data_IF_811991560038
#
_entry.id   IF_811991560038
#
_cell.length_a   1.000
_cell.length_b   1.000
_cell.length_c   1.000
_cell.angle_alpha   90.00
_cell.angle_beta   90.00
_cell.angle_gamma   90.00
#
_symmetry.space_group_name_H-M   'P 1'
#
loop_
_entity.id
_entity.type
_entity.pdbx_description
1 polymer ?
#
# COMPACT_ATOMS: atom_id res chain seq x y z
N UNK A 1 28.53 -18.83 60.42
CA UNK A 1 27.81 -17.65 60.01
C UNK A 1 28.38 -16.89 58.49
N UNK A 2 27.72 -16.51 57.85
CA UNK A 2 27.99 -16.39 56.81
C UNK A 2 29.04 -16.73 55.16
N UNK A 3 28.29 -16.82 53.85
CA UNK A 3 27.51 -16.41 53.51
C UNK A 3 26.41 -16.90 52.56
N UNK A 4 25.17 -16.82 52.04
CA UNK A 4 24.60 -17.21 50.98
C UNK A 4 24.71 -16.15 49.78
N UNK A 5 25.68 -16.85 48.84
CA UNK A 5 25.28 -15.79 47.31
C UNK A 5 24.09 -15.72 46.61
N UNK A 6 23.63 -15.05 46.90
CA UNK A 6 22.11 -14.70 45.75
C UNK A 6 22.37 -14.36 44.63
N UNK A 7 22.08 -15.19 43.37
CA UNK A 7 22.47 -14.71 42.12
C UNK A 7 21.19 -14.31 41.71
N UNK A 8 21.04 -12.90 41.24
CA UNK A 8 19.92 -12.17 40.75
C UNK A 8 19.51 -12.23 39.36
N UNK A 9 19.36 -13.56 38.96
CA UNK A 9 18.91 -13.71 37.60
C UNK A 9 17.90 -12.12 36.85
N UNK A 10 18.47 -11.03 36.49
CA UNK A 10 18.28 -10.12 36.18
C UNK A 10 17.72 -10.18 34.62
N UNK A 11 16.04 -11.09 34.59
CA UNK A 11 15.19 -10.98 33.46
C UNK A 11 15.12 -9.54 32.75
N UNK A 12 15.51 -9.57 31.59
CA UNK A 12 15.81 -8.60 31.08
C UNK A 12 14.13 -8.41 30.33
N UNK A 13 13.11 -7.34 30.30
CA UNK A 13 11.82 -7.16 29.91
C UNK A 13 12.17 -6.77 29.05
N UNK A 14 12.54 -7.17 27.41
CA UNK A 14 12.21 -6.79 26.32
C UNK A 14 10.73 -6.37 25.70
N UNK A 15 10.50 -4.55 26.19
CA UNK A 15 9.40 -4.19 25.63
C UNK A 15 9.35 -4.24 24.27
N UNK A 16 8.78 -4.99 23.60
CA UNK A 16 8.25 -5.12 22.10
C UNK A 16 7.71 -4.52 22.06
N UNK A 17 8.21 -3.21 21.37
CA UNK A 17 7.29 -1.46 20.52
C UNK A 17 6.85 -2.66 19.59
N UNK A 18 5.31 -2.55 19.44
CA UNK A 18 4.44 -3.04 18.53
C UNK A 18 4.96 -2.24 17.39
N UNK A 19 5.32 -2.51 16.37
CA UNK A 19 6.03 -2.02 15.04
C UNK A 19 4.77 -1.32 14.62
N UNK A 20 4.34 -0.41 14.42
CA UNK A 20 3.10 -0.30 13.32
C UNK A 20 3.13 -1.05 12.05
N UNK A 21 2.04 -1.39 12.17
CA UNK A 21 1.66 -2.47 11.03
C UNK A 21 2.26 -2.10 9.51
N UNK A 22 2.33 -0.98 8.92
CA UNK A 22 2.39 -0.24 7.74
C UNK A 22 2.00 1.38 7.77
N UNK A 23 2.19 1.93 6.86
CA UNK A 23 1.24 3.28 6.61
C UNK A 23 0.39 2.91 5.56
N UNK A 24 -0.83 3.13 5.54
CA UNK A 24 -1.71 4.23 4.65
C UNK A 24 -1.61 5.25 4.13
N UNK A 25 -0.92 5.52 2.54
CA UNK A 25 -0.82 6.13 2.09
C UNK A 25 -2.08 6.39 0.85
N UNK A 26 -2.21 7.71 0.99
CA UNK A 26 -3.42 8.65 -0.03
C UNK A 26 -2.99 9.45 -1.04
N UNK A 27 -2.99 9.43 -2.09
CA UNK A 27 -2.96 10.48 -2.81
C UNK A 27 -4.18 11.12 -3.62
N UNK A 28 -4.16 12.51 -3.09
CA UNK A 28 -5.73 12.70 -3.35
C UNK A 28 -5.40 13.73 -4.91
N UNK A 29 -6.50 13.31 -5.49
CA UNK A 29 -6.63 14.03 -6.92
C UNK A 29 -6.70 15.96 -7.27
N UNK A 30 -5.79 15.74 -8.31
CA UNK A 30 -5.69 17.45 -8.48
C UNK A 30 -4.81 18.36 -7.29
N UNK A 31 -4.71 18.06 -6.10
CA UNK A 31 -3.88 18.79 -5.11
C UNK A 31 -2.26 18.39 -5.40
N UNK A 32 -1.84 17.30 -5.74
CA UNK A 32 -0.43 17.11 -5.85
C UNK A 32 -0.16 16.58 -3.91
N UNK A 33 -0.97 16.52 -3.22
CA UNK A 33 -0.36 16.22 -1.63
C UNK A 33 -0.77 14.85 -1.62
N UNK A 34 0.07 14.25 -0.76
CA UNK A 34 0.21 12.75 0.07
C UNK A 34 0.07 13.04 1.31
N UNK A 35 -1.06 12.05 1.99
CA UNK A 35 -1.39 12.05 2.89
C UNK A 35 -1.40 10.74 3.48
N UNK A 36 -1.01 10.14 5.14
CA UNK A 36 -0.95 9.18 5.22
C UNK A 36 -2.73 9.35 6.19
N UNK A 37 -3.20 7.88 6.23
CA UNK A 37 -4.99 7.76 6.44
C UNK A 37 -4.50 6.78 7.84
N UNK A 38 -5.04 7.00 8.82
CA UNK A 38 -5.10 6.28 9.90
C UNK A 38 -5.65 5.22 10.06
N UNK A 39 -5.66 3.94 9.43
CA UNK A 39 -6.34 3.07 9.72
C UNK A 39 -7.44 2.10 10.62
N UNK A 40 -7.40 3.13 11.83
CA UNK A 40 -8.34 2.97 13.06
C UNK A 40 -9.54 3.93 13.14
N UNK A 41 -9.45 4.85 12.38
CA UNK A 41 -10.09 6.18 12.16
C UNK A 41 -10.66 7.06 11.55
N UNK A 42 -10.16 6.76 9.94
CA UNK A 42 -9.80 7.32 9.12
C UNK A 42 -9.43 8.66 8.52
N UNK A 43 -8.64 9.18 9.72
CA UNK A 43 -8.46 10.75 9.21
C UNK A 43 -6.96 10.59 8.74
N UNK A 44 -6.95 11.75 7.86
CA UNK A 44 -6.10 11.88 6.95
C UNK A 44 -4.76 12.83 7.54
N UNK A 45 -3.30 12.67 7.52
CA UNK A 45 -1.97 13.57 7.94
C UNK A 45 -1.12 13.95 6.79
N UNK A 46 -1.06 14.84 6.57
CA UNK A 46 -0.04 15.26 5.09
C UNK A 46 0.88 14.66 5.51
N UNK A 47 1.61 14.36 4.57
CA UNK A 47 2.93 13.29 4.39
C UNK A 47 3.50 13.48 3.33
N UNK A 48 3.32 14.64 2.48
CA UNK A 48 4.46 15.40 1.77
C UNK A 48 3.27 15.65 0.43
N UNK A 49 4.09 15.52 -0.51
CA UNK A 49 3.61 15.52 -1.99
C UNK A 49 4.15 14.65 -3.34
N UNK A 50 3.04 14.22 -4.03
CA UNK A 50 2.88 13.24 -5.03
C UNK A 50 3.67 14.10 -6.10
N UNK A 51 3.14 15.21 -6.53
CA UNK A 51 3.48 15.95 -7.45
C UNK A 51 2.61 15.81 -8.64
N UNK A 52 1.09 15.05 -8.19
CA UNK A 52 0.10 14.75 -9.20
C UNK A 52 -0.68 15.86 -8.77
N UNK A 53 -0.70 16.60 -10.21
CA UNK A 53 -1.59 17.40 -10.53
C UNK A 53 -3.05 17.43 -11.18
N UNK A 54 -3.31 16.33 -11.47
CA UNK A 54 -4.34 15.86 -12.42
C UNK A 54 -5.17 15.38 -11.68
N UNK A 55 -6.60 15.09 -12.09
CA UNK A 55 -7.65 14.35 -11.91
C UNK A 55 -7.09 12.67 -12.57
N UNK A 56 -7.74 11.53 -11.68
CA UNK A 56 -7.81 10.17 -11.76
C UNK A 56 -6.05 9.51 -11.68
N UNK A 57 -5.65 9.50 -10.61
CA UNK A 57 -4.35 9.07 -9.65
C UNK A 57 -4.02 7.89 -9.36
N UNK A 58 -3.38 6.91 -9.62
CA UNK A 58 -2.99 5.66 -9.84
C UNK A 58 -1.77 6.05 -8.84
N UNK A 59 -2.24 5.30 -7.20
CA UNK A 59 -1.37 5.02 -6.60
C UNK A 59 -0.78 3.51 -6.37
N UNK A 60 0.72 3.37 -6.13
CA UNK A 60 0.80 1.72 -5.79
C UNK A 60 1.93 2.01 -4.80
N UNK A 61 2.16 0.96 -3.76
CA UNK A 61 3.36 0.77 -3.27
C UNK A 61 4.93 0.36 -4.37
N UNK A 62 5.73 1.08 -3.63
CA UNK A 62 6.97 1.15 -4.88
C UNK A 62 8.07 0.23 -3.85
N UNK A 63 9.41 0.09 -4.40
CA UNK A 63 10.40 -0.35 -3.37
C UNK A 63 11.42 0.45 -2.43
N UNK A 64 11.44 0.21 -1.06
CA UNK A 64 12.39 0.83 -0.35
C UNK A 64 11.59 1.71 0.64
N UNK A 65 10.64 1.69 0.24
CA UNK A 65 9.90 2.16 1.09
C UNK A 65 8.94 3.79 0.09
N UNK A 66 9.32 3.91 -1.09
CA UNK A 66 8.60 4.44 -1.80
C UNK A 66 7.49 4.15 -2.51
N UNK A 67 7.13 5.23 -3.24
CA UNK A 67 5.47 4.56 -3.75
C UNK A 67 5.64 4.96 -5.41
N UNK A 68 4.90 4.54 -6.11
CA UNK A 68 4.35 5.00 -7.28
C UNK A 68 3.39 5.78 -7.71
N UNK A 69 3.23 6.88 -8.33
CA UNK A 69 2.25 7.32 -8.83
C UNK A 69 2.37 7.74 -10.24
N UNK A 70 0.79 7.83 -10.58
CA UNK A 70 0.93 8.26 -11.91
C UNK A 70 0.43 9.76 -11.92
N UNK A 71 0.73 10.86 -13.39
CA UNK A 71 0.15 12.21 -13.47
C UNK A 71 -0.49 12.20 -15.06
N UNK A 72 -0.94 12.95 -15.04
CA UNK A 72 -1.63 12.66 -16.61
C UNK A 72 -0.70 11.97 -17.37
N UNK A 73 0.31 12.36 -17.47
CA UNK A 73 1.47 11.81 -18.41
C UNK A 73 2.25 10.33 -18.29
N UNK A 74 2.63 11.11 -17.13
CA UNK A 74 3.73 10.06 -16.54
C UNK A 74 3.66 9.50 -15.29
N UNK A 75 4.85 8.44 -15.11
CA UNK A 75 5.09 7.74 -13.90
C UNK A 75 6.24 8.58 -13.12
N UNK A 76 5.33 8.69 -11.90
CA UNK A 76 6.72 9.11 -11.06
C UNK A 76 6.68 8.33 -9.39
N UNK A 77 7.67 8.50 -9.01
CA UNK A 77 8.25 7.93 -7.72
C UNK A 77 7.79 8.80 -6.56
N UNK A 78 7.56 8.44 -5.68
CA UNK A 78 6.91 9.23 -4.79
C UNK A 78 7.57 8.85 -3.56
N UNK A 79 8.85 9.77 -2.36
CA UNK A 79 9.06 9.34 -1.20
C UNK A 79 8.50 10.27 -0.34
N UNK A 80 8.05 9.42 0.51
CA UNK A 80 7.09 10.54 1.33
C UNK A 80 7.27 11.18 2.28
N UNK A 81 7.36 12.38 2.54
CA UNK A 81 8.21 13.58 3.27
C UNK A 81 9.05 14.15 2.35
N UNK A 82 9.60 13.51 1.59
CA UNK A 82 10.95 14.42 0.68
C UNK A 82 10.38 14.24 -0.77
N UNK A 83 9.36 14.80 -1.04
CA UNK A 83 8.76 14.48 -2.46
C UNK A 83 8.54 13.47 -3.54
N UNK A 84 8.52 14.31 -4.59
CA UNK A 84 8.69 13.22 -6.18
C UNK A 84 9.60 13.24 -6.91
N UNK A 85 9.81 12.61 -7.80
CA UNK A 85 10.74 12.60 -9.25
C UNK A 85 9.80 11.71 -9.90
N UNK A 86 9.80 12.78 -11.39
CA UNK A 86 9.08 12.05 -12.67
C UNK A 86 10.03 11.26 -13.26
N UNK A 87 9.59 9.93 -13.67
CA UNK A 87 9.79 9.03 -13.74
C UNK A 87 10.28 9.25 -15.72
N UNK A 88 8.68 9.13 -16.45
CA UNK A 88 8.58 9.48 -17.43
C UNK A 88 7.53 8.78 -18.04
N UNK A 89 7.57 8.11 -18.90
CA UNK A 89 6.39 7.57 -20.12
C UNK A 89 5.43 8.05 -20.49
N UNK A 90 4.46 6.96 -20.44
CA UNK A 90 3.26 7.26 -21.39
C UNK A 90 1.81 6.15 -20.52
N UNK A 91 1.76 6.50 -19.06
CA UNK A 91 1.30 5.76 -18.21
C UNK A 91 0.09 6.82 -17.16
N UNK A 92 -0.46 7.40 -18.16
CA UNK A 92 -2.09 7.97 -17.38
C UNK A 92 -2.61 6.91 -16.83
N UNK A 93 -2.62 6.73 -15.69
CA UNK A 93 -3.15 5.31 -15.02
C UNK A 93 -4.21 5.84 -13.82
N UNK A 94 -5.43 5.10 -13.83
CA UNK A 94 -6.70 5.74 -12.67
C UNK A 94 -6.00 4.76 -11.72
N UNK A 95 -6.09 3.53 -11.87
CA UNK A 95 -5.59 2.39 -11.37
C UNK A 95 -4.32 2.12 -11.24
N UNK A 96 -3.31 1.82 -10.26
CA UNK A 96 -2.22 1.34 -10.30
C UNK A 96 -1.64 0.07 -9.18
N UNK A 97 -0.89 -0.82 -9.57
CA UNK A 97 -0.55 -2.30 -8.90
C UNK A 97 0.53 -2.71 -8.92
N UNK A 98 1.84 -2.32 -8.38
CA UNK A 98 3.04 -3.15 -8.45
C UNK A 98 3.27 -4.24 -7.71
N UNK A 99 3.57 -5.37 -8.44
CA UNK A 99 4.41 -6.53 -8.16
C UNK A 99 5.76 -6.62 -8.19
N UNK A 100 6.76 -6.19 -6.90
CA UNK A 100 7.72 -6.35 -6.43
C UNK A 100 8.60 -7.88 -6.95
N UNK A 101 7.82 -8.66 -7.22
CA UNK A 101 8.41 -10.40 -7.26
C UNK A 101 9.12 -10.57 -8.92
N UNK A 102 8.57 -9.43 -9.71
CA UNK A 102 8.42 -9.28 -11.03
C UNK A 102 9.08 -8.42 -11.39
N UNK A 103 8.97 -6.93 -10.89
CA UNK A 103 9.51 -5.77 -11.07
C UNK A 103 8.47 -5.28 -12.37
N UNK A 104 7.36 -5.31 -12.08
CA UNK A 104 6.08 -5.01 -13.41
C UNK A 104 4.87 -4.27 -12.73
N UNK A 105 4.24 -2.96 -12.97
CA UNK A 105 3.13 -2.58 -13.08
C UNK A 105 2.48 -2.77 -13.34
N UNK A 106 1.38 -3.00 -13.28
CA UNK A 106 0.14 -3.04 -13.84
C UNK A 106 -1.21 -1.87 -13.64
N UNK A 107 -1.32 -1.57 -14.68
CA UNK A 107 -2.29 -0.16 -14.97
C UNK A 107 -4.03 -0.86 -15.50
N UNK A 108 -4.35 0.58 -15.02
CA UNK A 108 -5.85 0.83 -15.65
C UNK A 108 -6.29 1.98 -15.99
N UNK A 109 -7.04 2.08 -16.88
CA UNK A 109 -7.69 3.62 -17.38
C UNK A 109 -8.52 3.53 -18.22
N UNK A 110 -10.02 3.84 -17.86
CA UNK A 110 -11.09 3.82 -19.08
C UNK A 110 -11.55 2.38 -19.68
N UNK A 111 -11.41 1.56 -18.61
CA UNK A 111 -11.59 0.03 -19.04
C UNK A 111 -10.76 -0.72 -20.14
N UNK A 112 -9.51 -0.08 -19.76
CA UNK A 112 -8.82 -0.70 -20.82
C UNK A 112 -7.35 -0.90 -19.41
N UNK A 113 -6.66 -2.33 -19.67
CA UNK A 113 -5.70 -3.04 -18.45
C UNK A 113 -5.01 -3.42 -19.08
N UNK A 114 -3.54 -3.23 -18.62
CA UNK A 114 -2.12 -3.53 -18.93
C UNK A 114 -1.04 -3.54 -18.09
N UNK A 115 0.59 -3.89 -18.23
CA UNK A 115 1.42 -3.96 -17.90
C UNK A 115 2.22 -2.76 -18.09
N UNK A 116 2.98 -2.22 -17.90
CA UNK A 116 4.17 -1.16 -18.06
C UNK A 116 5.89 -1.74 -17.17
N UNK A 117 6.23 -1.05 -17.42
CA UNK A 117 7.79 -1.11 -16.81
C UNK A 117 8.02 0.16 -16.13
N UNK A 118 7.92 -0.30 -14.53
CA UNK A 118 8.60 1.17 -13.91
C UNK A 118 10.02 1.63 -13.90
N UNK A 119 11.06 1.47 -14.39
CA UNK A 119 11.72 1.80 -14.74
C UNK A 119 11.78 3.24 -15.45
N UNK A 120 10.97 2.82 -16.46
CA UNK A 120 10.65 3.96 -17.67
C UNK A 120 9.42 4.26 -17.53
N UNK A 121 8.65 4.29 -16.84
CA UNK A 121 6.66 4.58 -17.01
C UNK A 121 6.36 4.16 -17.93
N UNK A 122 6.33 3.33 -19.27
CA UNK A 122 6.03 2.53 -20.79
C UNK A 122 5.12 1.77 -20.18
N UNK A 123 4.18 1.56 -21.08
CA UNK A 123 3.68 0.40 -20.88
C UNK A 123 3.99 -0.91 -21.88
N UNK A 124 3.75 -1.54 -21.35
CA UNK A 124 4.77 -2.82 -22.08
C UNK A 124 4.02 -4.05 -22.66
N UNK A 125 2.56 -4.48 -22.28
CA UNK A 125 1.61 -5.14 -22.34
C UNK A 125 0.36 -4.47 -22.67
N UNK A 126 -0.46 -4.99 -23.19
CA UNK A 126 -1.70 -4.91 -23.38
C UNK A 126 -2.43 -6.08 -22.78
N UNK A 127 -3.59 -6.12 -21.79
CA UNK A 127 -4.04 -7.20 -21.14
C UNK A 127 -5.40 -7.49 -20.80
N UNK A 128 -6.32 -8.46 -20.77
CA UNK A 128 -7.61 -8.91 -20.91
C UNK A 128 -8.63 -7.33 -19.99
N UNK A 129 -8.94 -6.98 -20.64
CA UNK A 129 -9.61 -5.87 -19.74
C UNK A 129 -10.86 -6.10 -19.48
N UNK A 130 -11.06 -5.43 -17.76
CA UNK A 130 -12.02 -6.18 -16.98
C UNK A 130 -13.31 -5.66 -17.62
N UNK A 131 -13.71 -4.87 -18.93
CA UNK A 131 -14.58 -4.08 -19.43
C UNK A 131 -15.40 -3.18 -19.01
N UNK A 132 -15.40 -2.94 -17.57
CA UNK A 132 -15.84 -2.11 -16.78
C UNK A 132 -14.35 -0.56 -16.24
N UNK A 133 -14.34 0.62 -15.55
CA UNK A 133 -13.57 1.28 -15.63
C UNK A 133 -13.09 0.73 -14.31
N UNK A 134 -12.22 0.52 -13.97
CA UNK A 134 -11.12 -0.12 -12.91
C UNK A 134 -10.29 1.42 -12.16
N UNK A 135 -10.59 1.70 -11.20
CA UNK A 135 -9.85 3.09 -10.35
C UNK A 135 -8.94 2.70 -9.34
N UNK A 136 -9.62 1.54 -8.42
CA UNK A 136 -8.45 1.23 -7.44
C UNK A 136 -7.92 -0.09 -8.01
N UNK A 137 -6.66 -0.51 -8.02
CA UNK A 137 -5.92 -1.30 -8.15
C UNK A 137 -4.98 -1.75 -6.77
N UNK A 138 -4.84 -3.31 -6.55
CA UNK A 138 -3.75 -3.20 -5.88
C UNK A 138 -3.41 -4.70 -6.54
N UNK A 139 -1.59 -5.24 -5.89
CA UNK A 139 -1.42 -6.08 -6.21
C UNK A 139 -1.01 -7.24 -5.60
N UNK A 140 -1.72 -8.04 -4.74
CA UNK A 140 -1.34 -9.35 -3.82
C UNK A 140 -1.03 -10.69 -4.10
N UNK A 141 -0.41 -11.50 -4.07
CA UNK A 141 0.03 -12.54 -3.86
C UNK A 141 -0.75 -13.34 -5.34
N UNK A 142 0.19 -12.63 -6.46
CA UNK A 142 0.34 -13.69 -8.11
C UNK A 142 -1.57 -13.14 -8.37
N UNK A 143 -2.14 -12.08 -7.75
CA UNK A 143 -3.08 -11.39 -8.20
C UNK A 143 -3.48 -9.95 -8.29
N UNK A 144 -4.00 -9.31 -9.08
CA UNK A 144 -4.33 -7.83 -9.45
C UNK A 144 -5.42 -7.79 -8.90
N UNK A 145 -6.00 -7.12 -7.90
CA UNK A 145 -6.93 -7.30 -7.17
C UNK A 145 -7.59 -5.43 -7.45
N UNK A 146 -9.39 -5.37 -7.98
CA UNK A 146 -9.58 -3.89 -8.67
C UNK A 146 -10.93 -3.73 -7.83
N UNK A 147 -11.09 -2.16 -7.96
CA UNK A 147 -12.84 -2.11 -8.08
C UNK A 147 -12.82 -1.50 -8.87
N UNK A 148 -14.43 -1.63 -9.69
CA UNK A 148 -15.09 -0.83 -10.42
C UNK A 148 -15.43 0.44 -10.35
N UNK A 149 -16.24 1.01 -10.85
CA UNK A 149 -17.08 2.03 -11.33
C UNK A 149 -18.38 1.29 -10.52
N UNK A 150 -18.65 2.01 -9.72
CA UNK A 150 -20.06 1.51 -9.10
C UNK A 150 -19.93 0.11 -8.13
N UNK A 151 -19.21 0.09 -7.73
CA UNK A 151 -18.26 -0.92 -6.73
C UNK A 151 -17.98 -2.30 -7.15
N UNK A 152 -17.60 -2.93 -8.26
CA UNK A 152 -17.64 -4.08 -7.88
C UNK A 152 -16.50 -4.63 -8.04
N UNK A 153 -15.98 -5.52 -7.11
CA UNK A 153 -14.74 -6.00 -6.65
C UNK A 153 -14.14 -7.54 -7.45
N UNK A 154 -13.20 -7.20 -8.65
CA UNK A 154 -13.50 -8.93 -9.10
C UNK A 154 -11.26 -8.44 -8.72
N UNK A 155 -11.00 -9.84 -9.27
CA UNK A 155 -9.88 -10.35 -9.42
C UNK A 155 -9.32 -10.74 -10.94
N UNK A 156 -8.10 -10.06 -11.29
CA UNK A 156 -7.25 -10.62 -12.21
C UNK A 156 -6.11 -11.71 -11.88
N UNK A 157 -6.31 -13.02 -12.41
CA UNK A 157 -5.25 -13.95 -12.86
C UNK A 157 -4.42 -13.55 -14.19
N UNK A 158 -2.78 -13.68 -13.36
CA UNK A 158 -1.91 -13.41 -14.47
C UNK A 158 -1.89 -14.17 -15.57
N UNK A 159 -1.66 -15.24 -15.25
CA UNK A 159 -1.47 -16.57 -15.76
C UNK A 159 -2.23 -17.05 -16.41
N UNK A 160 -3.85 -16.68 -16.11
CA UNK A 160 -4.60 -17.25 -17.12
C UNK A 160 -5.54 -15.90 -18.07
N UNK A 161 -4.90 -14.57 -17.71
CA UNK A 161 -5.58 -13.49 -18.33
C UNK A 161 -6.56 -13.09 -18.30
N UNK A 162 -7.36 -13.59 -17.41
CA UNK A 162 -8.97 -13.37 -16.94
C UNK A 162 -9.59 -12.98 -15.54
N UNK A 163 -10.29 -11.91 -15.84
CA UNK A 163 -10.84 -11.23 -14.44
C UNK A 163 -12.00 -12.16 -13.83
N UNK A 164 -12.14 -12.05 -12.58
CA UNK A 164 -13.19 -13.12 -12.00
C UNK A 164 -14.01 -12.03 -10.84
N UNK A 165 -15.09 -11.74 -10.79
CA UNK A 165 -15.68 -10.85 -9.89
C UNK A 165 -16.08 -11.71 -8.25
N UNK A 166 -15.78 -11.45 -7.38
CA UNK A 166 -15.37 -11.64 -5.84
C UNK A 166 -16.67 -11.11 -5.34
N UNK A 167 -17.11 -9.72 -5.18
CA UNK A 167 -18.09 -8.89 -4.52
C UNK A 167 -18.57 -7.47 -4.92
N UNK A 168 -19.40 -6.81 -4.39
CA UNK A 168 -19.86 -5.45 -4.72
C UNK A 168 -19.29 -5.10 -3.27
N UNK A 169 -18.65 -3.55 -3.24
CA UNK A 169 -18.37 -3.21 -1.92
C UNK A 169 -20.05 -2.24 -1.14
N UNK A 170 -20.91 -2.09 -2.15
CA UNK A 170 -22.19 -1.79 -1.82
C UNK A 170 -22.60 0.05 -2.08
N UNK A 171 -21.46 0.42 -2.45
CA UNK A 171 -22.04 1.84 -2.90
C UNK A 171 -21.15 2.46 -4.13
N UNK A 172 -21.47 3.25 -4.30
CA UNK A 172 -20.51 3.88 -5.85
C UNK A 172 -19.25 4.29 -5.42
N UNK A 173 -18.44 3.99 -6.28
CA UNK A 173 -16.68 3.87 -6.14
C UNK A 173 -16.21 4.18 -7.44
N UNK A 174 -16.60 5.49 -7.65
CA UNK A 174 -15.70 5.66 -9.17
C UNK A 174 -14.45 7.00 -8.23
N UNK A 175 -14.02 7.27 -8.76
CA UNK A 175 -12.65 7.75 -8.30
C UNK A 175 -11.58 7.18 -7.35
N UNK A 176 -11.78 6.02 -6.89
CA UNK A 176 -11.64 5.09 -5.99
C UNK A 176 -10.22 4.47 -5.99
N UNK A 177 -9.54 4.82 -4.84
CA UNK A 177 -8.10 3.96 -4.06
C UNK A 177 -8.76 2.71 -4.02
N UNK A 178 -7.42 1.99 -3.46
CA UNK A 178 -7.39 0.28 -3.38
C UNK A 178 -6.23 0.38 -2.98
N UNK A 179 -6.27 -0.55 -1.68
CA UNK A 179 -5.01 -1.25 -1.09
C UNK A 179 -5.11 -1.98 -0.28
N UNK A 180 -3.49 -2.70 -0.23
CA UNK A 180 -3.86 -4.35 0.53
C UNK A 180 -3.12 -4.62 2.21
N UNK A 181 -3.25 -4.36 3.18
CA UNK A 181 -2.46 -4.92 4.11
C UNK A 181 -2.21 -6.45 4.31
N UNK A 182 -1.39 -7.00 3.64
CA UNK A 182 -1.65 -8.01 3.75
C UNK A 182 -1.04 -8.82 5.45
N UNK A 183 -0.66 -8.01 6.43
CA UNK A 183 -0.50 -8.74 7.94
C UNK A 183 -1.90 -8.65 8.60
N UNK A 184 -2.94 -7.41 8.46
CA UNK A 184 -4.26 -7.16 8.97
C UNK A 184 -5.63 -8.54 7.99
N UNK A 185 -4.74 -8.96 6.63
CA UNK A 185 -5.80 -9.23 5.85
C UNK A 185 -6.49 -8.37 5.61
N UNK A 186 -6.28 -7.08 4.86
CA UNK A 186 -7.61 -5.66 4.65
C UNK A 186 -7.35 -5.29 3.21
N UNK A 187 -8.32 -4.85 3.08
CA UNK A 187 -8.65 -4.20 1.53
C UNK A 187 -8.97 -2.66 2.21
N UNK A 188 -8.19 -1.81 1.70
CA UNK A 188 -8.22 -0.47 1.97
C UNK A 188 -9.01 0.41 1.07
N UNK A 189 -10.17 1.11 1.07
CA UNK A 189 -10.72 1.58 -0.43
C UNK A 189 -11.36 3.02 0.02
N UNK A 190 -11.05 4.01 -0.87
CA UNK A 190 -11.17 5.39 -0.77
C UNK A 190 -12.44 5.66 -2.21
N UNK A 191 -12.66 6.42 -2.07
CA UNK A 191 -13.85 7.09 -3.75
C UNK A 191 -14.58 8.09 -3.36
N UNK A 192 -14.79 8.78 -4.64
CA UNK A 192 -15.46 10.18 -4.74
C UNK A 192 -16.70 10.26 -4.28
N UNK A 193 -17.29 9.05 -3.98
CA UNK A 193 -18.98 8.93 -3.41
C UNK A 193 -19.52 9.50 -1.97
N UNK A 194 -17.89 9.77 -0.92
CA UNK A 194 -18.30 10.48 0.18
C UNK A 194 -16.34 10.21 0.66
N UNK A 195 -17.12 11.10 1.70
CA UNK A 195 -14.73 11.57 2.64
C UNK A 195 -14.49 10.35 3.22
N UNK A 196 -14.91 8.96 2.48
CA UNK A 196 -14.98 7.74 4.49
C UNK A 196 -13.51 6.75 3.83
N UNK A 197 -13.02 6.55 4.71
CA UNK A 197 -11.86 5.48 4.68
C UNK A 197 -12.84 4.29 5.08
N UNK A 198 -12.78 3.08 4.28
CA UNK A 198 -13.84 1.82 3.86
C UNK A 198 -12.45 1.09 4.27
N UNK A 199 -12.34 -0.06 5.45
CA UNK A 199 -12.10 -1.85 5.32
C UNK A 199 -12.93 -2.92 4.75
N UNK A 200 -12.26 -3.30 3.70
CA UNK A 200 -12.66 -4.74 3.40
C UNK A 200 -12.18 -5.78 3.86
N UNK A 201 -12.31 -7.33 4.64
CA UNK A 201 -12.11 -8.07 5.02
C UNK A 201 -11.60 -8.98 3.63
N UNK A 202 -10.14 -9.41 3.54
CA UNK A 202 -9.44 -9.85 2.61
C UNK A 202 -9.82 -11.41 1.82
N UNK A 203 -10.71 -12.15 3.27
CA UNK A 203 -10.97 -13.26 3.36
C UNK A 203 -12.61 -13.15 2.54
N UNK A 204 -13.77 -12.77 3.51
CA UNK A 204 -15.01 -12.92 3.58
C UNK A 204 -15.41 -12.09 2.54
N UNK A 205 -14.87 -10.62 2.00
CA UNK A 205 -15.18 -9.25 1.26
C UNK A 205 -16.37 -8.64 1.99
N UNK A 206 -16.51 -8.78 3.16
CA UNK A 206 -16.97 -8.11 4.29
C UNK A 206 -16.44 -6.51 4.55
N UNK A 207 -17.77 -5.34 4.06
CA UNK A 207 -16.63 -3.94 3.88
C UNK A 207 -17.46 -3.46 5.41
N UNK A 208 -16.40 -2.58 6.00
CA UNK A 208 -17.24 -1.89 7.09
C UNK A 208 -16.31 -0.54 6.77
N UNK A 209 -17.14 0.62 7.46
CA UNK A 209 -16.72 1.77 7.51
C UNK A 209 -15.50 1.71 8.66
N UNK A 210 -14.38 2.47 8.54
CA UNK A 210 -13.05 3.05 9.49
C UNK A 210 -13.86 4.44 9.74
N UNK A 211 -13.99 5.16 9.19
CA UNK A 211 -14.32 6.83 9.46
C UNK A 211 -14.12 7.84 8.35
N UNK A 212 -14.36 9.01 9.07
CA UNK A 212 -14.12 10.03 7.37
C UNK A 212 -12.65 10.74 8.21
N UNK A 213 -12.16 11.03 6.95
CA UNK A 213 -10.47 11.29 5.83
C UNK A 213 -10.24 12.86 6.62
N UNK A 214 -11.21 13.62 7.16
CA UNK A 214 -11.40 14.86 6.56
C UNK A 214 -10.80 15.63 5.88
N UNK A 215 -11.21 14.94 4.69
CA UNK A 215 -10.87 15.74 3.09
C UNK A 215 -11.55 15.89 2.65
N UNK A 216 -12.13 17.13 1.88
CA UNK A 216 -13.01 17.21 1.34
C UNK A 216 -13.67 16.57 0.04
N UNK A 217 -12.91 15.86 -0.54
CA UNK A 217 -12.67 15.11 -0.85
C UNK A 217 -11.74 13.63 -1.22
N UNK A 218 -12.33 12.40 -1.53
CA UNK A 218 -12.09 10.94 -1.24
C UNK A 218 -11.50 10.66 -2.43
N UNK A 219 -11.52 10.99 -3.43
CA UNK A 219 -10.94 10.53 -4.77
C UNK A 219 -9.69 10.24 -4.90
N UNK A 220 -8.82 9.56 -5.25
CA UNK A 220 -7.83 9.31 -5.74
C UNK A 220 -6.75 8.27 -5.00
N UNK A 221 -5.57 7.78 -5.79
CA UNK A 221 -4.88 6.42 -5.08
C UNK A 221 -4.48 6.09 -3.69
N UNK A 222 -4.90 4.39 -3.24
CA UNK A 222 -4.28 4.48 -2.04
C UNK A 222 -3.01 3.32 -2.65
N UNK A 223 -2.18 3.45 -1.22
CA UNK A 223 -0.68 2.43 -1.54
C UNK A 223 -0.48 1.92 0.15
N UNK A 224 -0.77 0.77 0.36
CA UNK A 224 -0.26 0.30 1.81
C UNK A 224 1.01 0.15 1.43
N UNK A 225 2.16 0.73 3.00
CA UNK A 225 3.60 0.47 2.70
C UNK A 225 3.77 -0.31 3.98
N UNK A 226 4.13 -1.94 4.16
CA UNK A 226 4.58 -2.15 5.10
C UNK A 226 5.32 -1.97 5.59
N UNK A 227 5.66 -1.75 6.79
CA UNK A 227 7.32 -1.42 7.17
C UNK A 227 7.83 -2.58 7.33
N UNK A 228 8.98 -2.26 7.34
CA UNK A 228 10.15 -3.68 6.89
C UNK A 228 9.90 -4.16 8.23
N UNK A 229 9.84 -5.51 8.76
CA UNK A 229 9.89 -5.75 9.53
C UNK A 229 11.22 -6.60 9.97
N UNK A 230 12.09 -5.82 11.25
CA UNK A 230 13.24 -6.60 11.37
C UNK A 230 13.44 -8.10 11.57
N UNK A 231 14.03 -8.86 10.44
CA UNK A 231 13.88 -10.16 10.76
C UNK A 231 14.67 -11.04 12.22
N UNK A 232 13.99 -11.66 12.77
CA UNK A 232 13.89 -12.44 14.46
C UNK A 232 15.34 -12.65 14.55
N UNK A 233 16.31 -12.95 13.32
CA UNK A 233 17.50 -13.75 13.49
C UNK A 233 18.12 -12.52 13.79
N UNK A 234 18.41 -11.73 13.29
CA UNK A 234 19.19 -10.61 13.00
C UNK A 234 19.63 -10.20 14.67
N UNK A 235 18.00 -9.98 15.01
CA UNK A 235 18.22 -9.02 16.57
C UNK A 235 18.55 -10.20 17.47
N UNK A 236 18.49 -11.44 17.34
CA UNK A 236 18.32 -12.72 18.11
C UNK A 236 20.03 -12.79 18.22
N UNK A 237 20.78 -12.58 16.96
CA UNK A 237 22.32 -12.77 16.87
C UNK A 237 23.24 -11.77 16.95
N UNK A 238 22.15 -10.51 16.62
CA UNK A 238 23.31 -8.98 17.70
C UNK A 238 22.82 -9.24 18.95
N UNK A 239 21.95 -9.81 20.06
CA UNK A 239 22.12 -9.65 21.40
C UNK A 239 22.93 -11.01 21.76
N UNK A 240 22.79 -12.18 20.99
CA UNK A 240 23.69 -12.76 21.45
C UNK A 240 25.23 -12.68 21.22
N UNK A 241 25.60 -11.89 19.79
CA UNK A 241 26.89 -11.54 19.99
C UNK A 241 27.70 -10.44 21.09
N UNK A 242 26.87 -9.10 21.40
CA UNK A 242 26.54 -8.55 22.26
C UNK A 242 26.81 -9.03 23.51
N UNK A 243 26.05 -10.12 24.24
CA UNK A 243 26.09 -11.52 25.47
C UNK A 243 27.24 -11.48 25.29
N UNK A 244 28.20 -12.30 23.91
CA UNK A 244 29.24 -12.98 24.25
C UNK A 244 30.72 -12.44 24.31
N UNK A 245 30.66 -11.12 23.60
CA UNK A 245 31.13 -9.71 23.46
C UNK A 245 31.36 -9.36 25.37
N UNK A 246 30.48 -8.73 25.78
CA UNK A 246 30.47 -8.69 27.10
C UNK A 246 30.97 -9.88 28.39
N UNK A 247 30.74 -11.28 27.84
CA UNK A 247 31.56 -12.26 28.73
C UNK A 247 32.81 -12.29 28.35
N UNK A 248 33.63 -11.65 27.30
CA UNK A 248 34.96 -12.31 26.69
C UNK A 248 35.47 -10.75 27.57
N UNK A 249 34.91 -9.73 28.05
CA UNK A 249 35.55 -8.55 28.59
C UNK A 249 35.96 -8.52 30.40
N UNK A 250 35.28 -9.87 30.63
CA UNK A 250 35.41 -10.31 32.24
C UNK A 250 36.52 -11.32 32.58
N UNK A 251 37.80 -11.48 31.40
CA UNK A 251 38.52 -12.26 31.69
C UNK A 251 39.79 -11.39 31.74
#
# INVERSE_FOLDING_TARGET
MKSILSIAVLAGLATFASAQNGVLYYSQDSTGDLFSLDTSTGVATLAGTTGVTSSTVGLSKGTLGDLYGTTFQNLSRITPNSGHTVIGGNIAAEGLAYDVSTDTLYWSINGSFGSADPATGNRTTTLAAPGADYEGLTYHNGFVYGIADGGDFSRYEIATDTWTFLANVGFGSDNAGLAYDAVGDTFYITSDFDNNLYAMNGSTFVVSLVGDTGLADASGGLAFQANPVPEPATMAILGLGALAALRRRKK
#
